data_IF_733621604839
#
_entry.id   IF_733621604839
#
_cell.length_a   1.000
_cell.length_b   1.000
_cell.length_c   1.000
_cell.angle_alpha   90.00
_cell.angle_beta   90.00
_cell.angle_gamma   90.00
#
_symmetry.space_group_name_H-M   'P 1'
#
loop_
_entity.id
_entity.type
_entity.pdbx_description
1 polymer ?
#
# COMPACT_ATOMS: atom_id res chain seq x y z
N UNK A 1 -26.79 -9.54 -4.58
CA UNK A 1 -25.62 -9.33 -4.28
C UNK A 1 -24.22 -9.72 -5.84
N UNK A 2 -24.41 -11.02 -6.29
CA UNK A 2 -23.88 -11.72 -7.10
C UNK A 2 -23.50 -10.88 -8.61
N UNK A 3 -25.03 -10.31 -8.96
CA UNK A 3 -24.98 -9.47 -10.22
C UNK A 3 -24.37 -8.25 -10.03
N UNK A 4 -23.47 -7.36 -9.15
CA UNK A 4 -22.72 -6.65 -9.23
C UNK A 4 -21.09 -7.19 -9.20
N UNK A 5 -20.80 -7.95 -8.73
CA UNK A 5 -19.53 -8.72 -8.93
C UNK A 5 -18.91 -8.68 -9.86
N UNK A 6 -20.12 -9.45 -11.53
CA UNK A 6 -19.48 -9.06 -12.64
C UNK A 6 -19.42 -7.74 -13.29
N UNK A 7 -20.62 -6.79 -13.24
CA UNK A 7 -20.32 -5.55 -14.03
C UNK A 7 -19.03 -4.71 -13.69
N UNK A 8 -18.30 -4.70 -12.63
CA UNK A 8 -16.46 -4.26 -12.43
C UNK A 8 -15.68 -5.13 -13.55
N UNK A 9 -15.60 -6.69 -13.81
CA UNK A 9 -14.68 -7.15 -14.99
C UNK A 9 -15.11 -6.84 -16.42
N UNK A 10 -16.43 -6.79 -16.53
CA UNK A 10 -16.96 -6.64 -17.71
C UNK A 10 -17.00 -4.93 -18.16
N UNK A 11 -16.78 -4.45 -17.51
CA UNK A 11 -16.26 -2.74 -17.88
C UNK A 11 -14.90 -2.51 -17.62
N UNK A 12 -14.01 -3.39 -17.42
CA UNK A 12 -12.63 -3.24 -17.64
C UNK A 12 -12.73 -3.87 -18.68
N UNK A 13 -13.16 -5.01 -19.10
CA UNK A 13 -12.99 -5.52 -20.35
C UNK A 13 -13.14 -4.14 -21.22
N UNK A 14 -14.34 -4.05 -21.36
CA UNK A 14 -15.13 -3.01 -22.38
C UNK A 14 -14.13 -1.78 -22.62
N UNK A 15 -13.90 -1.25 -21.52
CA UNK A 15 -12.71 0.28 -21.48
C UNK A 15 -11.73 -0.80 -22.78
N UNK A 16 -10.86 -1.36 -22.69
CA UNK A 16 -10.07 -1.99 -23.13
C UNK A 16 -8.69 -0.94 -23.33
N UNK A 17 -8.55 -0.52 -22.00
CA UNK A 17 -7.81 0.23 -22.08
C UNK A 17 -5.64 -0.63 -21.53
N UNK A 18 -6.40 -1.23 -20.66
CA UNK A 18 -5.07 -2.53 -20.08
C UNK A 18 -4.60 -3.68 -20.83
N UNK A 19 -3.37 -3.42 -20.96
CA UNK A 19 -2.75 -4.81 -21.87
C UNK A 19 -1.64 -5.37 -20.93
N UNK A 20 -1.77 -6.71 -20.45
CA UNK A 20 -0.47 -7.59 -19.90
C UNK A 20 -0.49 -8.86 -20.88
N UNK A 21 0.73 -8.42 -21.93
CA UNK A 21 0.73 -9.60 -22.93
C UNK A 21 1.44 -10.94 -21.97
N UNK A 22 1.72 -11.12 -21.01
CA UNK A 22 2.33 -12.18 -19.96
C UNK A 22 1.90 -12.15 -18.88
N UNK A 23 0.64 -12.55 -18.68
CA UNK A 23 -0.10 -12.69 -17.32
C UNK A 23 0.96 -13.45 -16.31
N UNK A 24 1.12 -14.94 -16.25
CA UNK A 24 1.95 -15.48 -15.40
C UNK A 24 3.33 -15.17 -15.13
N UNK A 25 3.95 -14.12 -15.97
CA UNK A 25 5.05 -13.30 -15.21
C UNK A 25 5.04 -12.33 -14.83
N UNK A 26 3.97 -11.54 -15.33
CA UNK A 26 3.64 -9.91 -14.74
C UNK A 26 2.21 -9.71 -14.16
N UNK A 27 1.52 -10.47 -13.42
CA UNK A 27 0.82 -10.00 -12.61
C UNK A 27 1.43 -10.75 -11.15
N UNK A 28 0.71 -10.30 -10.17
CA UNK A 28 1.55 -10.40 -8.70
C UNK A 28 2.98 -10.68 -8.95
N UNK A 29 3.82 -10.11 -9.74
CA UNK A 29 4.99 -10.40 -9.92
C UNK A 29 6.04 -10.04 -8.39
N UNK A 30 6.52 -11.36 -7.55
CA UNK A 30 7.28 -10.81 -6.78
C UNK A 30 8.46 -10.58 -6.92
N UNK A 31 9.39 -9.37 -6.29
CA UNK A 31 10.31 -8.66 -6.09
C UNK A 31 11.29 -8.63 -5.12
N UNK A 32 12.56 -8.42 -5.00
CA UNK A 32 13.19 -8.84 -3.91
C UNK A 32 14.39 -7.38 -4.45
N UNK A 33 14.73 -6.69 -3.18
CA UNK A 33 15.93 -6.12 -3.12
C UNK A 33 16.32 -6.14 -1.73
N UNK A 34 17.87 -6.75 -1.68
CA UNK A 34 18.42 -7.13 -1.03
C UNK A 34 19.00 -5.42 -0.15
N UNK A 35 19.14 -5.17 1.10
CA UNK A 35 19.28 -4.11 2.24
C UNK A 35 20.59 -3.90 2.40
N UNK A 36 21.53 -2.94 3.14
CA UNK A 36 22.78 -2.27 3.48
C UNK A 36 22.84 -3.87 4.55
N UNK A 37 21.82 -3.72 5.34
CA UNK A 37 21.84 -4.30 6.87
C UNK A 37 21.63 -5.78 6.68
N UNK A 38 22.12 -6.51 5.32
CA UNK A 38 22.12 -8.15 4.97
C UNK A 38 20.33 -8.46 4.85
N UNK A 39 19.09 -7.82 5.26
CA UNK A 39 18.14 -8.09 5.28
C UNK A 39 17.44 -7.76 3.94
N UNK A 40 16.21 -8.37 3.87
CA UNK A 40 15.82 -8.20 2.30
C UNK A 40 14.31 -7.62 2.53
N UNK A 41 14.13 -6.61 1.32
CA UNK A 41 12.82 -5.85 0.93
C UNK A 41 12.21 -6.81 -0.04
N UNK A 42 11.25 -6.92 0.35
CA UNK A 42 10.07 -7.77 -0.63
C UNK A 42 9.25 -6.97 -0.94
N UNK A 43 8.48 -6.72 -2.22
CA UNK A 43 7.20 -6.54 -2.62
C UNK A 43 6.62 -7.46 -3.78
N UNK A 44 5.35 -7.32 -3.55
CA UNK A 44 4.42 -7.56 -4.65
C UNK A 44 3.29 -7.10 -5.49
N UNK A 45 4.06 -6.81 -6.68
CA UNK A 45 3.66 -5.82 -8.09
C UNK A 45 2.38 -6.38 -8.49
N UNK A 46 1.08 -5.76 -8.26
CA UNK A 46 -0.24 -6.68 -8.45
C UNK A 46 -0.02 -6.38 -10.24
N UNK A 47 0.57 -5.49 -11.18
CA UNK A 47 0.93 -6.07 -12.57
C UNK A 47 2.02 -4.94 -13.24
N UNK A 48 2.11 -5.61 -14.21
CA UNK A 48 3.56 -4.85 -15.33
C UNK A 48 2.72 -5.15 -16.31
N UNK A 49 2.12 -3.87 -17.36
CA UNK A 49 1.59 -4.19 -18.06
C UNK A 49 1.70 -2.38 -19.21
N UNK A 50 0.69 -2.51 -19.99
CA UNK A 50 0.52 -1.02 -20.91
C UNK A 50 -0.81 -0.96 -20.27
N UNK A 51 -0.89 0.71 -19.79
CA UNK A 51 -2.39 1.07 -19.94
C UNK A 51 -2.07 2.51 -21.09
N UNK A 52 -3.52 2.21 -21.80
CA UNK A 52 -3.24 3.34 -23.07
C UNK A 52 -2.16 3.29 -24.08
N UNK A 53 -1.68 1.78 -23.57
CA UNK A 53 -0.25 1.84 -25.38
C UNK A 53 1.01 2.03 -24.34
N UNK A 54 1.13 2.99 -22.60
CA UNK A 54 2.14 3.30 -22.44
C UNK A 54 2.33 2.02 -21.35
N UNK A 55 4.00 1.86 -20.93
CA UNK A 55 4.37 0.54 -20.13
C UNK A 55 4.41 1.16 -19.02
N UNK A 56 3.89 0.54 -17.87
CA UNK A 56 3.37 1.06 -16.41
C UNK A 56 3.89 -0.24 -14.99
N UNK A 57 3.63 -0.08 -14.47
CA UNK A 57 3.28 -0.78 -13.34
C UNK A 57 1.89 -0.29 -12.73
N UNK A 58 0.85 -1.49 -12.55
CA UNK A 58 -0.68 -1.46 -12.38
C UNK A 58 -0.54 -1.95 -11.04
N UNK A 59 -1.56 -1.01 -10.02
CA UNK A 59 -2.03 -1.36 -9.05
C UNK A 59 -3.73 -1.35 -9.01
N UNK A 60 -4.41 -2.69 -8.24
CA UNK A 60 -5.46 -2.64 -8.49
C UNK A 60 -6.20 -2.16 -7.47
N UNK A 61 -7.66 -1.55 -7.19
CA UNK A 61 -7.72 -1.24 -6.19
C UNK A 61 -9.52 -1.08 -6.04
N UNK A 62 -10.23 -1.51 -5.22
CA UNK A 62 -11.79 -1.72 -4.59
C UNK A 62 -11.89 -0.55 -4.10
N UNK A 63 -12.67 0.16 -4.48
CA UNK A 63 -13.20 1.34 -3.43
C UNK A 63 -14.38 1.92 -3.25
N UNK A 64 -15.39 2.60 -2.54
CA UNK A 64 -16.70 3.28 -2.64
C UNK A 64 -16.77 3.89 -3.34
N UNK A 65 -15.32 5.05 -3.19
CA UNK A 65 -15.63 6.41 -4.07
C UNK A 65 -14.32 6.52 -4.92
N UNK A 66 -14.42 7.78 -5.64
CA UNK A 66 -12.96 8.02 -6.82
C UNK A 66 -12.01 8.28 -6.03
N UNK A 67 -11.03 8.28 -6.33
CA UNK A 67 -9.65 8.87 -6.28
C UNK A 67 -9.80 10.32 -6.46
N UNK A 68 -9.37 11.68 -6.19
CA UNK A 68 -9.45 13.22 -6.24
C UNK A 68 -8.47 12.70 -7.58
N UNK A 69 -8.76 13.69 -8.27
CA UNK A 69 -7.35 13.62 -9.30
C UNK A 69 -6.86 15.03 -9.39
N UNK A 70 -7.31 15.94 -8.40
CA UNK A 70 -6.64 17.15 -8.10
C UNK A 70 -6.51 17.25 -6.27
N UNK A 71 -4.85 17.43 -5.78
CA UNK A 71 -4.03 18.66 -7.07
C UNK A 71 -3.31 17.61 -7.92
N UNK A 72 -2.62 18.52 -9.13
CA UNK A 72 -1.97 17.28 -9.64
C UNK A 72 -0.63 17.00 -9.27
N UNK A 73 -0.43 15.40 -9.35
CA UNK A 73 0.61 14.83 -8.79
C UNK A 73 0.32 14.11 -7.33
N UNK A 74 -0.92 14.07 -6.81
CA UNK A 74 -1.00 13.38 -5.74
C UNK A 74 -1.29 12.55 -5.55
N UNK A 75 -1.25 11.51 -7.03
CA UNK A 75 -0.98 10.18 -6.86
C UNK A 75 0.69 9.79 -6.45
N UNK A 76 1.38 10.25 -7.04
CA UNK A 76 2.82 10.36 -6.90
C UNK A 76 3.26 10.03 -5.72
N UNK A 77 2.37 10.82 -4.62
CA UNK A 77 2.38 10.74 -2.82
C UNK A 77 1.95 9.20 -2.95
N UNK A 78 1.13 8.49 -3.50
CA UNK A 78 0.97 6.87 -2.78
C UNK A 78 2.14 6.17 -2.60
N UNK A 79 2.36 5.80 -1.38
CA UNK A 79 3.63 5.20 -0.79
C UNK A 79 3.71 3.56 -1.38
N UNK A 80 2.53 3.39 -1.63
CA UNK A 80 2.63 1.78 -2.28
C UNK A 80 3.36 1.91 -3.90
N UNK A 81 2.87 3.10 -4.85
CA UNK A 81 3.07 3.31 -6.45
C UNK A 81 4.76 3.31 -6.23
N UNK A 82 4.96 4.45 -5.03
CA UNK A 82 6.25 4.87 -4.91
C UNK A 82 7.19 3.26 -4.47
N UNK A 83 6.63 2.66 -3.90
CA UNK A 83 7.73 1.42 -3.53
C UNK A 83 7.44 0.88 -4.47
N UNK A 84 6.93 0.50 -5.58
CA UNK A 84 6.65 -0.24 -7.13
C UNK A 84 7.57 0.26 -7.78
N UNK A 85 8.02 1.31 -8.05
CA UNK A 85 8.92 2.23 -8.82
C UNK A 85 9.88 1.92 -8.10
N UNK A 86 10.40 2.46 -7.31
CA UNK A 86 11.58 1.73 -6.51
C UNK A 86 12.17 0.58 -6.27
N UNK A 87 11.38 -0.54 -6.33
CA UNK A 87 11.99 -2.00 -6.44
C UNK A 87 11.91 -2.47 -7.94
N UNK A 88 10.99 -1.99 -8.74
CA UNK A 88 11.27 -1.91 -10.06
C UNK A 88 11.79 -1.56 -11.49
N UNK A 89 12.59 0.03 -11.29
CA UNK A 89 13.09 0.76 -11.48
C UNK A 89 12.16 1.52 -12.94
N UNK A 90 10.35 1.42 -12.37
CA UNK A 90 9.99 1.54 -13.52
C UNK A 90 9.03 3.13 -13.04
N UNK A 91 9.64 4.01 -13.83
CA UNK A 91 8.61 5.20 -13.61
C UNK A 91 7.35 5.11 -13.61
N UNK A 92 6.62 4.63 -14.87
CA UNK A 92 5.52 4.73 -15.02
C UNK A 92 4.57 4.16 -14.04
N UNK A 93 3.92 4.77 -13.59
CA UNK A 93 2.69 3.91 -12.77
C UNK A 93 1.30 4.36 -12.71
N UNK A 94 0.28 3.04 -12.48
CA UNK A 94 -1.28 3.65 -12.70
C UNK A 94 -1.77 2.82 -11.43
N UNK A 95 -3.04 3.83 -10.94
CA UNK A 95 -4.30 3.09 -10.20
C UNK A 95 -4.96 2.87 -11.18
N UNK A 96 -5.91 1.29 -10.74
CA UNK A 96 -6.77 1.52 -11.35
C UNK A 96 -7.78 0.78 -10.59
N UNK A 97 -8.72 1.61 -10.33
CA UNK A 97 -9.83 2.41 -8.97
C UNK A 97 -11.05 1.25 -9.57
N UNK A 98 -11.82 0.28 -9.25
CA UNK A 98 -12.82 -0.26 -9.16
C UNK A 98 -13.62 0.50 -8.39
N UNK A 99 -14.53 1.27 -8.56
CA UNK A 99 -15.31 1.90 -7.82
C UNK A 99 -16.62 1.38 -7.76
N UNK A 100 -17.50 1.09 -6.13
CA UNK A 100 -18.40 0.19 -6.08
C UNK A 100 -19.74 1.13 -5.81
N UNK A 101 -19.93 1.39 -6.79
CA UNK A 101 -21.11 2.56 -6.62
C UNK A 101 -22.40 1.80 -7.64
N UNK A 102 -24.00 1.98 -7.22
CA UNK A 102 -25.28 1.82 -8.15
C UNK A 102 -24.58 1.23 -9.31
N UNK A 103 -23.68 2.32 -10.05
CA UNK A 103 -23.08 2.14 -11.56
C UNK A 103 -22.13 1.67 -11.21
N UNK A 104 -21.13 0.89 -11.31
CA UNK A 104 -19.84 0.20 -11.64
C UNK A 104 -18.94 1.26 -12.59
N UNK A 105 -17.85 2.12 -12.05
CA UNK A 105 -17.10 2.21 -12.82
C UNK A 105 -15.54 2.29 -12.57
N UNK A 106 -14.48 2.17 -13.20
CA UNK A 106 -13.05 2.03 -13.29
C UNK A 106 -12.19 3.62 -13.90
N UNK A 107 -11.98 3.55 -12.29
CA UNK A 107 -11.13 5.05 -12.51
C UNK A 107 -9.76 4.79 -12.98
N UNK A 108 -8.91 5.14 -13.61
CA UNK A 108 -7.70 4.86 -13.95
C UNK A 108 -6.41 6.40 -13.66
N UNK A 109 -5.99 6.35 -13.14
CA UNK A 109 -5.14 7.21 -12.60
C UNK A 109 -3.62 6.79 -12.96
N UNK A 110 -2.86 7.49 -13.79
CA UNK A 110 -1.67 7.48 -14.12
C UNK A 110 -0.63 8.64 -13.69
N UNK A 111 0.47 8.30 -12.86
CA UNK A 111 1.77 9.42 -12.63
C UNK A 111 3.36 8.82 -13.34
N UNK A 112 4.15 10.11 -13.10
CA UNK A 112 5.45 9.29 -13.13
C UNK A 112 6.30 9.57 -11.80
N UNK A 113 6.81 8.49 -11.20
CA UNK A 113 7.65 8.43 -9.82
C UNK A 113 8.79 8.94 -10.64
N UNK A 114 9.65 10.21 -9.63
CA UNK A 114 10.69 10.38 -10.10
C UNK A 114 12.09 9.76 -9.65
N UNK A 115 13.24 9.64 -9.82
CA UNK A 115 13.93 9.54 -9.17
C UNK A 115 14.75 9.97 -7.68
N UNK A 116 14.30 11.27 -7.74
CA UNK A 116 14.57 11.66 -6.21
C UNK A 116 13.57 11.11 -5.60
N UNK A 117 12.34 10.77 -5.76
CA UNK A 117 11.41 9.91 -4.75
C UNK A 117 11.67 8.86 -4.63
N UNK A 118 12.13 7.97 -5.50
CA UNK A 118 12.96 6.77 -5.54
C UNK A 118 14.27 6.43 -4.40
N UNK A 119 15.15 7.93 -4.63
CA UNK A 119 16.26 7.97 -3.77
C UNK A 119 15.48 7.98 -2.10
N UNK A 120 14.47 8.75 -1.64
CA UNK A 120 13.88 9.45 -0.72
C UNK A 120 13.27 8.21 -0.35
N UNK A 121 12.55 7.46 -1.00
CA UNK A 121 12.00 5.83 0.11
C UNK A 121 12.69 4.76 -0.03
N UNK A 122 14.13 4.48 -1.31
CA UNK A 122 15.35 3.87 -0.64
C UNK A 122 16.13 4.48 0.94
N UNK A 123 16.38 5.44 1.68
CA UNK A 123 16.37 6.09 2.75
C UNK A 123 15.45 5.90 3.77
N UNK A 124 14.19 5.89 3.55
CA UNK A 124 13.60 5.78 4.22
C UNK A 124 12.85 4.36 4.80
N UNK A 125 13.57 3.44 3.89
CA UNK A 125 13.37 2.28 3.82
C UNK A 125 14.35 1.76 4.96
N UNK A 126 15.92 2.11 4.58
CA UNK A 126 17.23 1.30 5.03
C UNK A 126 16.71 2.32 6.32
N UNK A 127 16.67 3.24 7.14
CA UNK A 127 16.44 4.00 8.06
C UNK A 127 15.19 3.34 8.80
N UNK A 128 14.31 3.07 8.38
CA UNK A 128 13.14 2.08 9.20
C UNK A 128 13.50 0.63 9.38
N UNK A 129 14.40 -0.36 8.17
CA UNK A 129 15.03 -1.37 9.08
C UNK A 129 15.99 -1.12 10.36
N UNK A 130 16.85 0.00 9.98
CA UNK A 130 17.66 0.07 11.50
C UNK A 130 16.51 0.32 12.35
N UNK A 131 16.50 1.49 12.59
CA UNK A 131 15.00 1.38 14.23
C UNK A 131 14.43 0.18 14.57
N UNK A 132 13.78 -0.66 13.65
CA UNK A 132 13.63 -2.02 13.69
C UNK A 132 14.54 -3.35 14.59
N UNK A 133 15.45 -3.04 13.73
CA UNK A 133 16.38 -3.63 14.24
C UNK A 133 17.06 -3.02 15.41
N UNK A 134 17.27 -1.91 15.81
CA UNK A 134 17.74 -1.19 16.98
C UNK A 134 16.40 -1.25 18.09
N UNK A 135 15.34 -1.92 17.86
CA UNK A 135 14.20 -2.04 19.13
C UNK A 135 13.71 -0.12 19.20
N UNK A 136 13.69 0.80 18.27
CA UNK A 136 13.10 1.73 18.24
C UNK A 136 11.92 2.17 17.37
N UNK A 137 10.71 1.39 18.80
CA UNK A 137 9.39 1.79 18.09
C UNK A 137 9.19 3.51 18.22
N UNK A 138 9.23 4.34 17.99
CA UNK A 138 8.83 5.57 18.92
C UNK A 138 7.20 6.00 17.51
N UNK A 139 6.57 6.41 18.96
CA UNK A 139 5.39 6.94 17.99
C UNK A 139 5.11 7.82 17.71
N UNK A 140 4.75 7.68 16.09
CA UNK A 140 4.49 8.55 15.03
C UNK A 140 2.95 8.59 14.95
N UNK A 141 2.62 10.08 14.76
CA UNK A 141 1.14 10.28 14.39
C UNK A 141 1.44 9.81 12.86
N UNK A 142 0.20 8.48 12.58
CA UNK A 142 0.11 8.13 11.64
C UNK A 142 -0.99 9.06 10.03
N UNK A 143 -0.21 10.83 10.23
CA UNK A 143 -1.12 11.13 9.27
C UNK A 143 -0.38 10.44 7.57
N UNK A 144 -1.27 9.03 7.48
CA UNK A 144 -1.11 8.66 5.68
C UNK A 144 -2.15 9.64 5.20
N UNK A 145 -1.51 9.98 3.63
CA UNK A 145 -2.31 10.90 3.12
C UNK A 145 -3.53 10.17 2.51
N UNK A 146 -4.46 10.27 2.67
CA UNK A 146 -5.12 11.59 2.95
C UNK A 146 -6.32 11.72 4.37
N UNK A 147 -5.92 10.64 5.22
CA UNK A 147 -6.79 10.46 6.42
C UNK A 147 -5.53 10.55 7.70
N UNK A 148 -6.28 10.74 8.94
CA UNK A 148 -5.78 10.61 10.32
C UNK A 148 -5.71 8.85 10.35
N UNK A 149 -4.67 8.38 10.43
CA UNK A 149 -4.58 6.83 10.67
C UNK A 149 -4.98 6.83 11.87
N UNK A 150 -4.35 7.72 12.89
CA UNK A 150 -4.82 7.52 14.56
C UNK A 150 -5.99 6.71 15.20
N UNK A 151 -7.09 7.60 14.14
CA UNK A 151 -8.59 7.92 14.59
C UNK A 151 -9.53 6.37 14.24
N UNK A 152 -8.95 5.15 13.93
CA UNK A 152 -9.02 3.58 13.30
C UNK A 152 -7.84 2.91 14.21
N UNK A 153 -6.45 3.38 14.26
CA UNK A 153 -5.65 2.38 14.96
C UNK A 153 -6.11 1.56 16.37
N UNK A 154 -6.16 0.63 16.25
CA UNK A 154 -6.08 -0.44 17.80
C UNK A 154 -4.92 0.37 18.52
N UNK A 155 -4.25 0.79 18.37
CA UNK A 155 -2.79 0.87 19.74
C UNK A 155 -3.36 2.47 20.00
N UNK A 156 -4.21 3.04 19.49
CA UNK A 156 -4.10 4.62 19.67
C UNK A 156 -4.34 4.56 21.36
N UNK A 157 -5.09 4.13 22.02
CA UNK A 157 -5.40 4.08 24.13
C UNK A 157 -3.77 3.68 24.18
N UNK A 158 -2.96 3.00 23.54
CA UNK A 158 -1.48 2.87 24.39
C UNK A 158 -1.03 4.08 23.92
N UNK A 159 -0.95 4.64 22.92
CA UNK A 159 -0.03 5.86 22.64
C UNK A 159 -0.78 7.34 23.26
N UNK A 160 -1.81 7.27 23.83
CA UNK A 160 -2.56 8.43 24.75
C UNK A 160 -2.56 8.03 26.00
N UNK A 161 -2.12 6.55 26.53
CA UNK A 161 -1.86 6.65 27.89
C UNK A 161 -3.72 5.95 28.38
N UNK A 162 -4.57 5.90 27.50
CA UNK A 162 -5.80 6.27 27.63
C UNK A 162 -6.75 4.67 27.74
N UNK A 163 -7.02 4.09 29.00
CA UNK A 163 -7.18 2.97 29.45
C UNK A 163 -9.04 2.73 28.75
N UNK A 164 -9.42 3.87 28.63
CA UNK A 164 -11.12 2.94 28.31
C UNK A 164 -10.42 2.89 26.30
N UNK A 165 -9.72 3.60 26.22
CA UNK A 165 -9.58 3.43 24.67
C UNK A 165 -9.00 1.79 23.86
N UNK A 166 -7.80 1.39 25.67
CA UNK A 166 -6.90 0.54 25.18
C UNK A 166 -8.25 -0.69 25.35
N UNK A 167 -9.58 -1.09 26.40
CA UNK A 167 -10.33 -1.68 26.91
C UNK A 167 -11.11 -1.88 25.45
N UNK A 168 -11.54 -0.99 25.19
CA UNK A 168 -12.77 -0.85 23.60
C UNK A 168 -12.23 -0.92 22.63
N UNK A 169 -11.04 -0.63 22.23
CA UNK A 169 -9.99 -0.61 20.88
C UNK A 169 -9.30 -1.62 20.72
N UNK A 170 -8.38 -1.97 21.34
CA UNK A 170 -7.20 -2.92 21.42
C UNK A 170 -7.42 -4.34 20.79
N UNK A 171 -7.38 -4.70 19.88
CA UNK A 171 -7.49 -5.76 19.42
C UNK A 171 -6.71 -6.92 20.04
N UNK A 172 -6.83 -7.84 20.91
CA UNK A 172 -5.70 -8.52 20.84
C UNK A 172 -6.62 -10.58 20.57
N UNK A 173 -5.76 -10.91 19.66
CA UNK A 173 -5.37 -12.11 19.34
C UNK A 173 -5.11 -12.90 20.45
N UNK A 174 -6.47 -14.03 20.45
CA UNK A 174 -6.03 -15.01 21.38
C UNK A 174 -5.26 -16.04 21.15
N UNK A 175 -4.37 -16.91 21.62
CA UNK A 175 -2.84 -17.25 21.77
C UNK A 175 -1.44 -16.33 21.69
N UNK A 176 -1.71 -15.00 21.68
CA UNK A 176 -0.78 -13.37 21.92
C UNK A 176 -0.32 -13.71 23.39
N UNK A 177 -1.41 -14.41 23.99
CA UNK A 177 -1.30 -14.70 25.71
C UNK A 177 -0.24 -15.53 25.67
N UNK A 178 0.48 -16.58 24.67
CA UNK A 178 1.37 -17.40 25.04
C UNK A 178 2.84 -16.64 25.18
N UNK A 179 2.66 -15.34 24.70
CA UNK A 179 3.82 -14.59 24.78
C UNK A 179 4.09 -13.77 25.62
N UNK A 180 2.93 -14.09 27.07
CA UNK A 180 3.37 -13.67 28.41
C UNK A 180 4.53 -13.68 29.04
N UNK A 181 5.34 -14.20 28.46
CA UNK A 181 6.94 -14.62 28.96
C UNK A 181 7.55 -13.77 28.90
N UNK A 182 7.30 -12.65 27.07
CA UNK A 182 8.03 -11.19 27.12
C UNK A 182 7.99 -10.44 28.22
N UNK A 183 6.88 -10.13 29.01
CA UNK A 183 6.99 -9.86 30.27
C UNK A 183 7.81 -10.08 31.56
N UNK A 184 8.30 -11.00 31.34
CA UNK A 184 9.29 -11.72 32.27
C UNK A 184 10.26 -11.27 32.21
N UNK A 185 11.14 -10.48 30.80
CA UNK A 185 12.15 -10.33 30.21
C UNK A 185 12.70 -9.16 30.72
N UNK A 186 12.21 -8.28 31.13
CA UNK A 186 12.41 -7.03 31.62
C UNK A 186 12.41 -7.10 33.16
N UNK A 187 14.47 -7.35 33.26
CA UNK A 187 15.35 -7.28 33.87
C UNK A 187 16.12 -5.97 33.69
#
# INVERSE_FOLDING_TARGET
MFRQGVQLPERLAQDDRIEISRPSRNMQTKLVRSLPNGSDFVAYIDGIGRLDGNRCLLEWKTTTSRYPEEPKGLLALDPQLVCYSWISGISEVALVAFVRKRFCEVQYLKTTITDQQREEFGRMVEATASHIESGEFLPHSGIRFPQNGCISCPHLGLCLGNQQLIESKLIRRPGASDFDWLNDLVD
#
